data_IF_132901438090
#
_entry.id   IF_132901438090
#
_cell.length_a   1.000
_cell.length_b   1.000
_cell.length_c   1.000
_cell.angle_alpha   90.00
_cell.angle_beta   90.00
_cell.angle_gamma   90.00
#
_symmetry.space_group_name_H-M   'P 1'
#
loop_
_entity.id
_entity.type
_entity.pdbx_description
1 polymer ?
#
# COMPACT_ATOMS: atom_id res chain seq x y z
N UNK A 1 -11.04 -23.01 26.83
CA UNK A 1 -11.37 -22.74 27.97
C UNK A 1 -10.19 -22.46 29.23
N UNK A 2 -10.01 -20.83 29.56
CA UNK A 2 -9.19 -20.75 30.40
C UNK A 2 -8.72 -21.46 32.10
N UNK A 3 -9.75 -21.64 32.63
CA UNK A 3 -9.77 -22.01 33.88
C UNK A 3 -9.85 -23.72 33.54
N UNK A 4 -10.34 -24.27 33.17
CA UNK A 4 -9.86 -25.39 32.84
C UNK A 4 -8.73 -25.82 32.46
N UNK A 5 -8.23 -24.93 32.06
CA UNK A 5 -6.72 -25.04 30.56
C UNK A 5 -7.16 -26.04 29.56
N UNK A 6 -8.09 -26.07 28.77
CA UNK A 6 -8.11 -27.25 27.76
C UNK A 6 -8.25 -25.95 26.28
N UNK A 7 -8.35 -26.94 25.23
CA UNK A 7 -8.27 -25.85 24.08
C UNK A 7 -9.35 -26.73 23.18
N UNK A 8 -10.20 -26.19 22.39
CA UNK A 8 -10.91 -27.05 21.60
C UNK A 8 -11.19 -25.88 20.26
N UNK A 9 -11.16 -27.18 18.90
CA UNK A 9 -11.31 -26.43 18.07
C UNK A 9 -12.48 -26.10 17.73
N UNK A 10 -12.71 -24.79 17.29
CA UNK A 10 -14.42 -24.33 16.77
C UNK A 10 -14.58 -24.71 15.41
N UNK A 11 -13.65 -24.73 14.56
CA UNK A 11 -14.12 -24.68 13.15
C UNK A 11 -12.90 -25.47 12.57
N UNK A 12 -12.90 -26.46 11.21
CA UNK A 12 -12.36 -26.89 10.27
C UNK A 12 -12.29 -26.33 9.16
N UNK A 13 -13.16 -24.95 9.39
CA UNK A 13 -13.22 -23.68 7.85
C UNK A 13 -11.84 -23.65 7.22
N UNK A 14 -11.63 -23.29 6.28
CA UNK A 14 -10.47 -23.07 5.30
C UNK A 14 -10.74 -21.46 5.50
N UNK A 15 -10.74 -20.73 6.57
CA UNK A 15 -10.76 -19.50 6.46
C UNK A 15 -9.29 -19.02 6.94
N UNK A 16 -8.52 -17.71 6.01
CA UNK A 16 -7.90 -16.67 6.77
C UNK A 16 -8.55 -16.07 8.00
N UNK A 17 -8.09 -15.84 9.11
CA UNK A 17 -8.53 -14.92 9.99
C UNK A 17 -7.46 -13.78 10.26
N UNK A 18 -8.06 -12.57 10.15
CA UNK A 18 -7.55 -11.57 10.73
C UNK A 18 -7.33 -11.36 12.01
N UNK A 19 -8.42 -11.23 12.46
CA UNK A 19 -8.60 -10.45 13.81
C UNK A 19 -10.15 -11.22 14.64
N UNK A 20 -10.82 -11.27 15.52
CA UNK A 20 -11.73 -11.61 16.00
C UNK A 20 -12.38 -10.83 17.36
N UNK A 21 -13.58 -10.77 18.09
CA UNK A 21 -14.05 -10.09 19.09
C UNK A 21 -15.41 -11.27 19.69
N UNK A 22 -15.30 -11.23 20.71
CA UNK A 22 -16.63 -12.30 21.59
C UNK A 22 -17.63 -10.99 21.86
N UNK A 23 -18.82 -11.52 21.23
CA UNK A 23 -20.13 -11.36 21.70
C UNK A 23 -20.16 -10.53 22.79
N UNK A 24 -21.04 -10.12 23.54
CA UNK A 24 -20.61 -9.01 25.19
C UNK A 24 -21.66 -10.39 26.15
N UNK A 25 -22.39 -11.59 25.49
CA UNK A 25 -22.98 -12.34 26.34
C UNK A 25 -21.69 -14.04 26.04
N UNK A 26 -21.05 -13.70 25.10
CA UNK A 26 -19.60 -14.39 25.10
C UNK A 26 -20.26 -16.42 24.47
N UNK A 27 -21.67 -15.92 23.80
CA UNK A 27 -22.19 -16.86 23.23
C UNK A 27 -21.52 -17.08 21.25
N UNK A 28 -21.05 -16.11 21.03
CA UNK A 28 -20.58 -15.77 19.67
C UNK A 28 -19.08 -15.19 19.59
N UNK A 29 -18.62 -15.19 18.38
CA UNK A 29 -17.33 -14.26 17.85
C UNK A 29 -17.67 -13.92 16.95
N UNK A 30 -17.34 -12.75 16.17
CA UNK A 30 -17.12 -12.28 15.07
C UNK A 30 -15.69 -12.51 14.75
N UNK A 31 -15.60 -12.70 13.47
CA UNK A 31 -14.23 -12.80 12.74
C UNK A 31 -13.99 -11.97 11.97
N UNK A 32 -13.09 -10.99 11.33
CA UNK A 32 -12.51 -10.21 10.15
C UNK A 32 -11.60 -11.85 9.39
N UNK A 33 -12.49 -12.01 8.43
CA UNK A 33 -11.24 -13.15 7.26
C UNK A 33 -11.95 -13.09 5.84
N UNK A 34 -11.13 -14.01 5.21
CA UNK A 34 -11.74 -14.48 4.49
C UNK A 34 -11.48 -15.63 3.39
N UNK A 35 -12.30 -16.33 2.55
CA UNK A 35 -12.38 -17.70 2.42
C UNK A 35 -11.32 -17.70 0.69
N UNK A 36 -10.14 -16.99 0.57
CA UNK A 36 -9.90 -16.31 -0.40
C UNK A 36 -10.49 -16.68 -1.92
N UNK A 37 -11.63 -16.18 -2.42
CA UNK A 37 -12.17 -16.69 -3.89
C UNK A 37 -11.05 -16.08 -4.80
N UNK A 38 -10.61 -15.04 -4.44
CA UNK A 38 -9.49 -14.53 -5.26
C UNK A 38 -8.04 -13.89 -4.41
N UNK A 39 -7.56 -15.41 -4.34
CA UNK A 39 -6.46 -15.38 -3.63
C UNK A 39 -6.04 -14.05 -2.58
N UNK A 40 -5.07 -13.90 -2.88
CA UNK A 40 -4.14 -12.73 -1.57
C UNK A 40 -5.05 -11.38 -2.67
N UNK A 41 -5.92 -11.32 -3.77
CA UNK A 41 -6.81 -10.05 -3.96
C UNK A 41 -8.17 -10.17 -3.51
N UNK A 42 -8.83 -11.03 -2.34
CA UNK A 42 -9.50 -11.34 -1.75
C UNK A 42 -10.22 -10.27 -0.46
N UNK A 43 -11.17 -9.97 -0.46
CA UNK A 43 -11.73 -8.97 0.71
C UNK A 43 -11.95 -9.27 1.92
N UNK A 44 -11.08 -8.81 3.00
CA UNK A 44 -11.50 -9.62 4.55
C UNK A 44 -13.00 -9.01 5.05
N UNK A 45 -13.87 -10.08 5.41
CA UNK A 45 -15.57 -9.75 5.79
C UNK A 45 -15.77 -10.07 6.96
N UNK A 46 -16.49 -9.56 7.11
CA UNK A 46 -17.11 -10.02 8.62
C UNK A 46 -17.90 -11.51 8.53
N UNK A 47 -17.41 -11.90 9.49
CA UNK A 47 -18.01 -13.63 9.92
C UNK A 47 -18.54 -14.20 11.24
N UNK A 48 -19.45 -14.50 11.67
CA UNK A 48 -19.39 -15.05 13.06
C UNK A 48 -19.77 -16.41 13.15
N UNK A 49 -19.20 -17.21 14.10
CA UNK A 49 -19.49 -18.49 14.64
C UNK A 49 -19.67 -18.28 15.89
N UNK A 50 -20.36 -19.48 16.39
CA UNK A 50 -21.06 -19.97 17.61
C UNK A 50 -19.89 -20.15 18.34
N UNK A 51 -19.66 -19.99 19.84
CA UNK A 51 -18.56 -20.29 20.59
C UNK A 51 -18.82 -21.83 21.13
N UNK A 52 -19.60 -22.40 20.57
CA UNK A 52 -19.48 -23.98 21.05
C UNK A 52 -19.00 -24.65 19.23
N UNK A 53 -18.75 -23.83 18.37
CA UNK A 53 -18.56 -24.12 17.13
C UNK A 53 -19.45 -24.22 15.81
N UNK A 54 -18.72 -24.34 14.96
CA UNK A 54 -19.70 -24.51 13.53
C UNK A 54 -18.97 -23.98 12.47
N UNK A 55 -19.72 -23.41 11.27
CA UNK A 55 -19.38 -23.41 10.21
C UNK A 55 -19.44 -22.16 10.29
N UNK A 56 -18.47 -20.88 9.88
CA UNK A 56 -18.50 -19.15 10.25
C UNK A 56 -19.34 -18.77 9.00
N UNK A 57 -20.21 -18.24 9.14
CA UNK A 57 -21.49 -17.45 8.56
C UNK A 57 -20.52 -15.74 7.98
N UNK A 58 -20.76 -15.10 6.58
CA UNK A 58 -20.99 -13.94 6.39
C UNK A 58 -21.67 -13.23 6.56
N UNK A 59 -21.28 -11.87 7.37
CA UNK A 59 -22.46 -11.27 7.95
C UNK A 59 -22.90 -9.83 6.94
N UNK A 60 -21.62 -9.10 6.61
CA UNK A 60 -22.17 -8.19 5.74
C UNK A 60 -22.54 -7.92 4.01
N UNK A 61 -22.74 -7.53 3.28
CA UNK A 61 -22.67 -7.19 2.12
C UNK A 61 -21.57 -5.90 1.62
N UNK A 62 -20.68 -6.02 2.32
CA UNK A 62 -19.94 -5.10 1.69
C UNK A 62 -19.23 -5.42 0.32
N UNK A 63 -18.36 -4.73 -0.35
CA UNK A 63 -17.81 -4.59 -2.11
C UNK A 63 -16.31 -4.18 -1.49
N UNK A 64 -15.80 -3.89 -0.56
CA UNK A 64 -15.04 -3.33 -0.10
C UNK A 64 -13.86 -4.10 1.23
N UNK A 65 -12.67 -4.18 1.21
CA UNK A 65 -12.29 -4.43 2.35
C UNK A 65 -12.20 -3.73 3.68
N UNK A 66 -12.71 -4.87 4.33
CA UNK A 66 -12.61 -4.71 6.25
C UNK A 66 -11.43 -4.44 6.84
N UNK A 67 -10.14 -3.27 6.62
CA UNK A 67 -9.01 -3.05 6.91
C UNK A 67 -8.38 -1.80 6.68
N UNK A 68 -7.27 -1.97 7.28
CA UNK A 68 -6.56 -0.02 6.98
C UNK A 68 -5.38 -0.77 5.98
N UNK A 69 -5.46 -0.68 4.48
CA UNK A 69 -4.64 -1.11 3.74
C UNK A 69 -3.77 0.36 2.74
N UNK A 70 -3.78 1.11 3.72
CA UNK A 70 -3.64 3.07 2.97
C UNK A 70 -1.80 2.84 3.67
N UNK A 71 -1.12 3.18 2.81
CA UNK A 71 0.19 3.37 2.61
C UNK A 71 0.88 4.37 3.60
N UNK A 72 1.54 4.21 4.66
CA UNK A 72 2.11 5.31 5.57
C UNK A 72 3.58 5.02 6.36
N UNK A 73 4.57 6.19 6.37
CA UNK A 73 5.68 5.85 6.04
C UNK A 73 5.97 6.72 8.45
N UNK A 74 4.80 6.86 8.91
CA UNK A 74 4.80 7.67 10.25
C UNK A 74 4.08 6.54 11.17
N UNK A 75 3.69 5.56 10.99
CA UNK A 75 2.87 4.59 11.23
C UNK A 75 3.73 3.47 12.70
N UNK A 76 4.32 3.62 13.88
CA UNK A 76 4.98 2.95 14.26
C UNK A 76 3.54 2.24 15.66
N UNK A 77 3.85 0.91 15.98
CA UNK A 77 3.02 0.38 16.16
C UNK A 77 1.99 -0.87 16.39
N UNK A 78 1.81 -1.01 14.68
CA UNK A 78 0.25 -1.39 14.31
C UNK A 78 -0.93 -0.84 14.35
N UNK A 79 -1.75 -1.00 13.34
CA UNK A 79 -3.37 -0.72 13.76
C UNK A 79 -4.08 -1.45 14.25
N UNK A 80 -4.51 -0.88 15.81
CA UNK A 80 -5.45 -1.65 16.17
C UNK A 80 -6.90 -1.46 15.20
N UNK A 81 -7.20 -2.59 14.41
CA UNK A 81 -8.17 -2.63 13.39
C UNK A 81 -9.29 -3.83 13.86
N UNK A 82 -8.90 -4.32 15.03
CA UNK A 82 -9.28 -5.32 15.46
C UNK A 82 -11.20 -4.90 15.30
N UNK A 83 -12.26 -5.86 15.22
CA UNK A 83 -13.72 -5.50 15.27
C UNK A 83 -14.07 -5.35 17.04
N UNK A 84 -14.78 -4.42 17.08
CA UNK A 84 -15.41 -4.21 18.65
C UNK A 84 -16.79 -4.58 18.34
N UNK A 85 -17.12 -5.51 19.30
CA UNK A 85 -18.88 -5.81 19.43
C UNK A 85 -18.80 -5.23 20.97
N UNK A 86 -20.30 -4.32 20.81
CA UNK A 86 -20.77 -3.40 21.32
C UNK A 86 -22.05 -3.19 21.69
N UNK A 87 -23.00 -4.08 22.74
CA UNK A 87 -24.08 -3.97 22.44
C UNK A 87 -25.30 -4.86 21.71
N UNK A 88 -25.58 -4.15 20.75
CA UNK A 88 -26.08 -4.97 19.22
C UNK A 88 -25.39 -4.33 17.98
N UNK A 89 -24.42 -3.84 18.16
CA UNK A 89 -23.26 -3.63 17.28
C UNK A 89 -22.20 -3.87 17.12
N UNK A 90 -21.54 -4.34 15.90
CA UNK A 90 -19.64 -4.60 15.68
C UNK A 90 -19.59 -3.03 14.73
N UNK A 91 -18.34 -3.04 15.33
CA UNK A 91 -17.55 -1.59 14.75
C UNK A 91 -16.25 -2.22 14.13
N UNK A 92 -15.77 -1.86 12.74
CA UNK A 92 -14.81 -2.31 11.97
C UNK A 92 -14.56 -0.66 11.13
N UNK A 93 -13.24 -1.24 10.52
CA UNK A 93 -12.81 0.00 9.58
C UNK A 93 -12.49 -0.84 8.13
N UNK A 94 -13.17 0.18 7.41
CA UNK A 94 -13.34 -0.41 6.00
C UNK A 94 -12.42 0.75 4.97
N UNK A 95 -11.48 -0.13 4.20
CA UNK A 95 -10.82 0.87 3.26
C UNK A 95 -12.30 1.16 2.16
N UNK A 96 -12.12 2.84 1.81
CA UNK A 96 -12.81 3.18 0.89
C UNK A 96 -12.28 4.10 -0.12
N UNK A 97 -11.60 3.65 -1.47
CA UNK A 97 -11.08 4.92 -2.18
C UNK A 97 -9.43 5.55 -1.42
N UNK A 98 -9.09 6.07 -1.45
CA UNK A 98 -8.05 6.61 -0.48
C UNK A 98 -8.21 6.94 0.90
N UNK A 99 -9.41 6.42 1.92
CA UNK A 99 -10.07 6.87 2.76
C UNK A 99 -9.82 5.40 3.68
N UNK A 100 -9.69 5.33 4.93
CA UNK A 100 -10.52 4.53 5.97
C UNK A 100 -11.24 5.15 7.10
N UNK A 101 -12.29 4.29 6.67
CA UNK A 101 -13.27 4.88 7.86
C UNK A 101 -13.91 3.79 8.56
N UNK A 102 -14.90 4.22 9.90
CA UNK A 102 -15.16 3.02 10.75
C UNK A 102 -16.47 3.05 10.80
N UNK A 103 -17.31 1.70 10.45
CA UNK A 103 -18.31 1.10 10.14
C UNK A 103 -19.02 0.59 11.45
N UNK A 104 -20.09 0.69 11.30
CA UNK A 104 -20.96 -0.50 11.93
C UNK A 104 -21.90 -1.23 11.44
N UNK A 105 -22.48 -2.86 11.85
CA UNK A 105 -23.20 -3.56 11.51
C UNK A 105 -23.97 -4.01 12.77
N UNK A 106 -25.54 -3.97 12.41
CA UNK A 106 -26.29 -4.23 13.27
C UNK A 106 -26.58 -5.72 13.43
N UNK A 107 -26.57 -6.15 14.69
CA UNK A 107 -26.59 -8.11 14.69
C UNK A 107 -27.96 -8.56 14.05
N UNK A 108 -27.94 -9.11 13.09
CA UNK A 108 -29.35 -9.66 12.29
C UNK A 108 -29.32 -8.71 10.69
N UNK A 109 -28.24 -7.45 10.60
CA UNK A 109 -28.71 -6.48 9.44
C UNK A 109 -27.54 -7.16 8.38
N UNK A 110 -27.45 -6.35 7.28
CA UNK A 110 -26.43 -7.00 6.32
C UNK A 110 -26.09 -5.37 5.76
N UNK A 111 -26.29 -4.44 6.18
CA UNK A 111 -25.84 -2.86 5.34
C UNK A 111 -25.17 -2.38 6.65
N UNK A 112 -23.90 -2.15 6.95
CA UNK A 112 -23.39 -1.41 7.52
C UNK A 112 -23.74 0.25 6.97
N UNK A 113 -23.42 0.65 8.25
CA UNK A 113 -23.49 2.28 8.53
C UNK A 113 -21.87 2.59 8.60
N UNK A 114 -22.13 4.09 7.83
CA UNK A 114 -20.89 4.65 7.97
C UNK A 114 -20.92 5.54 9.37
N UNK A 115 -20.19 5.43 10.41
CA UNK A 115 -19.85 6.19 11.38
C UNK A 115 -18.96 7.42 11.66
N UNK A 116 -18.13 6.98 11.33
CA UNK A 116 -16.60 7.99 10.90
C UNK A 116 -16.33 7.95 9.52
N UNK A 117 -16.62 8.84 8.25
CA UNK A 117 -16.07 9.09 7.33
C UNK A 117 -15.07 10.42 7.06
N UNK A 118 -15.06 10.62 5.68
CA UNK A 118 -14.06 11.91 5.29
C UNK A 118 -12.95 11.78 4.62
N UNK A 119 -11.94 12.60 4.57
CA UNK A 119 -11.01 12.83 3.42
C UNK A 119 -9.83 12.26 5.46
N UNK A 120 -9.89 11.01 5.65
CA UNK A 120 -8.91 10.44 6.80
C UNK A 120 -8.81 8.61 6.79
N UNK A 121 -7.93 8.73 7.40
CA UNK A 121 -7.10 6.89 7.40
C UNK A 121 -7.45 6.64 8.72
N UNK A 122 -8.54 6.50 9.55
CA UNK A 122 -8.38 5.99 10.84
C UNK A 122 -7.73 4.54 11.12
N UNK A 123 -7.09 4.75 12.02
CA UNK A 123 -5.63 4.40 12.50
C UNK A 123 -5.68 3.20 13.26
N UNK A 124 -6.79 3.90 14.65
CA UNK A 124 -6.99 2.64 15.22
C UNK A 124 -8.23 3.39 16.32
N UNK A 125 -9.33 2.66 16.88
CA UNK A 125 -10.36 2.77 17.16
C UNK A 125 -10.70 1.97 18.75
N UNK A 126 -11.23 2.87 19.20
CA UNK A 126 -12.10 2.23 20.73
C UNK A 126 -13.64 2.29 20.60
N UNK A 127 -14.18 1.80 21.34
CA UNK A 127 -15.73 1.48 21.36
C UNK A 127 -16.21 1.76 22.91
N UNK A 128 -16.84 2.91 23.39
CA UNK A 128 -17.67 2.76 25.03
C UNK A 128 -18.47 3.49 25.35
N UNK A 129 -19.50 3.18 25.85
CA UNK A 129 -21.13 3.91 26.55
C UNK A 129 -21.40 4.78 25.73
N UNK A 130 -21.50 4.45 24.15
CA UNK A 130 -22.21 5.31 22.80
C UNK A 130 -20.58 6.52 22.31
N UNK A 131 -19.41 6.35 22.92
CA UNK A 131 -18.43 7.32 22.72
C UNK A 131 -17.53 6.50 22.16
N UNK A 132 -16.68 7.26 20.71
CA UNK A 132 -15.59 6.27 20.34
C UNK A 132 -14.09 7.59 20.10
N UNK A 133 -13.55 6.76 20.71
CA UNK A 133 -12.04 7.13 20.26
C UNK A 133 -11.33 6.26 19.18
N UNK A 134 -10.55 7.17 18.94
CA UNK A 134 -9.99 7.10 17.44
C UNK A 134 -8.45 7.72 17.20
N UNK A 135 -7.44 7.29 16.50
CA UNK A 135 -6.81 7.66 15.81
C UNK A 135 -6.57 8.04 14.47
N UNK A 136 -6.66 9.37 13.73
CA UNK A 136 -6.37 9.58 12.57
C UNK A 136 -5.83 10.15 11.62
N UNK A 137 -5.55 9.82 10.68
CA UNK A 137 -4.33 11.00 9.52
C UNK A 137 -5.93 11.28 8.80
N UNK A 138 -5.48 13.15 9.14
CA UNK A 138 -6.52 13.74 8.41
C UNK A 138 -6.08 14.39 6.66
N UNK A 139 -6.39 14.52 6.03
CA UNK A 139 -6.22 14.94 4.77
C UNK A 139 -4.72 15.15 4.63
N UNK A 140 -3.96 13.87 4.60
CA UNK A 140 -2.44 13.26 4.15
C UNK A 140 -1.45 14.26 5.59
N UNK A 141 -2.53 14.54 6.66
CA UNK A 141 -1.32 15.46 7.73
C UNK A 141 -0.81 14.48 8.96
N UNK A 142 -0.14 14.66 9.60
CA UNK A 142 0.63 13.93 10.81
C UNK A 142 -0.56 13.67 12.00
N UNK A 143 -0.68 12.25 12.22
CA UNK A 143 -2.20 11.56 13.44
C UNK A 143 -2.45 12.07 14.29
N UNK A 144 -3.01 12.20 14.98
CA UNK A 144 -4.32 12.76 16.42
C UNK A 144 -5.03 12.01 16.64
N UNK A 145 -5.26 12.14 18.17
CA UNK A 145 -5.96 11.63 18.79
C UNK A 145 -7.74 12.22 18.63
N UNK A 146 -9.03 11.35 17.87
CA UNK A 146 -9.67 12.15 17.74
C UNK A 146 -10.58 11.60 19.05
N UNK A 147 -12.26 11.80 19.07
CA UNK A 147 -13.63 11.47 20.05
C UNK A 147 -14.47 12.01 18.53
N UNK A 148 -15.40 11.28 19.02
CA UNK A 148 -16.95 10.90 18.24
C UNK A 148 -18.04 10.81 19.33
N UNK A 149 -19.40 11.57 19.62
CA UNK A 149 -20.06 11.36 19.91
C UNK A 149 -21.05 12.15 19.26
N UNK A 150 -21.12 11.68 17.94
CA UNK A 150 -22.18 12.36 16.82
C UNK A 150 -21.24 14.01 16.49
N UNK A 151 -20.46 14.04 16.66
CA UNK A 151 -19.26 15.21 15.93
C UNK A 151 -17.78 14.64 16.56
N UNK A 152 -17.14 14.88 15.04
CA UNK A 152 -15.44 14.47 15.18
C UNK A 152 -14.97 15.84 16.48
N UNK A 153 -14.03 15.75 17.17
CA UNK A 153 -13.14 16.50 18.09
C UNK A 153 -12.03 16.13 17.98
N UNK A 154 -11.21 17.33 17.52
CA UNK A 154 -9.34 16.60 17.66
C UNK A 154 -9.23 16.48 19.41
N UNK A 155 -8.47 15.77 20.17
CA UNK A 155 -8.09 15.92 21.16
C UNK A 155 -6.78 15.87 21.59
N UNK A 156 -5.88 16.21 20.67
CA UNK A 156 -4.44 15.99 20.76
C UNK A 156 -3.93 17.17 19.74
N UNK A 157 -2.78 18.04 19.83
CA UNK A 157 -1.91 18.58 19.77
C UNK A 157 -0.96 17.85 19.13
N UNK A 158 -0.44 16.19 19.57
CA UNK A 158 0.96 16.11 19.66
C UNK A 158 1.90 16.56 18.59
N UNK A 159 1.88 17.05 17.24
CA UNK A 159 2.56 17.71 16.11
C UNK A 159 2.47 18.82 16.08
N UNK A 160 1.98 19.37 17.24
CA UNK A 160 1.80 20.93 17.15
C UNK A 160 2.96 22.19 16.75
N UNK A 161 4.41 21.21 17.41
CA UNK A 161 5.67 21.78 16.88
C UNK A 161 6.24 21.56 15.20
N UNK A 162 5.86 20.43 14.72
CA UNK A 162 5.91 19.92 13.58
C UNK A 162 4.94 20.98 12.01
N UNK A 163 3.70 20.77 12.78
CA UNK A 163 2.82 21.38 12.16
C UNK A 163 3.20 23.16 12.40
N UNK A 164 3.74 24.08 13.09
CA UNK A 164 3.95 25.42 12.88
C UNK A 164 5.38 25.85 12.43
N UNK A 165 6.20 24.46 12.55
CA UNK A 165 7.81 24.57 12.08
C UNK A 165 8.17 24.27 10.93
N UNK A 166 7.44 23.30 10.25
CA UNK A 166 7.55 22.73 8.76
C UNK A 166 6.13 23.48 7.75
N UNK A 167 6.77 23.19 6.87
CA UNK A 167 5.81 23.72 5.62
C UNK A 167 4.63 22.16 5.18
N UNK A 168 4.04 21.42 5.98
CA UNK A 168 3.80 20.88 5.55
C UNK A 168 2.82 20.52 4.37
N UNK A 169 2.30 20.24 3.35
CA UNK A 169 1.60 20.37 2.57
C UNK A 169 0.66 19.48 2.33
N UNK A 170 -0.41 20.08 1.57
CA UNK A 170 -1.96 18.69 1.50
C UNK A 170 -1.28 18.37 0.00
N UNK A 171 -1.71 17.32 -0.43
CA UNK A 171 -2.07 17.33 -1.73
C UNK A 171 -3.13 17.10 -2.68
N UNK A 172 -3.19 17.50 -3.90
CA UNK A 172 -4.45 17.45 -4.25
C UNK A 172 -5.07 16.34 -4.83
N UNK A 173 -6.26 16.34 -4.85
CA UNK A 173 -7.11 15.01 -4.89
C UNK A 173 -7.46 15.22 -6.47
N UNK A 174 -7.45 13.79 -7.59
CA UNK A 174 -7.89 13.91 -8.32
C UNK A 174 -8.16 12.77 -9.41
N UNK A 175 -9.17 12.57 -10.10
CA UNK A 175 -9.60 11.46 -10.57
C UNK A 175 -9.46 11.55 -12.13
N UNK A 176 -8.84 10.65 -13.14
CA UNK A 176 -9.56 10.26 -14.33
C UNK A 176 -10.26 8.73 -14.72
N UNK A 177 -10.38 9.22 -16.26
CA UNK A 177 -10.79 8.30 -17.16
C UNK A 177 -9.39 7.48 -17.54
N UNK A 178 -9.27 6.29 -17.51
CA UNK A 178 -8.63 5.67 -17.95
C UNK A 178 -9.05 4.99 -19.60
N UNK A 179 -7.75 4.34 -20.27
CA UNK A 179 -8.56 4.09 -21.82
C UNK A 179 -9.60 3.15 -21.70
N UNK A 180 -9.81 2.48 -20.66
CA UNK A 180 -10.57 0.93 -21.26
C UNK A 180 -11.82 1.65 -20.35
N UNK A 181 -12.05 2.93 -19.79
CA UNK A 181 -13.58 3.48 -19.22
C UNK A 181 -13.54 3.59 -17.82
N UNK A 182 -12.48 2.73 -17.44
CA UNK A 182 -12.16 2.53 -15.74
C UNK A 182 -11.87 4.08 -15.40
N UNK A 183 -12.19 4.35 -14.21
CA UNK A 183 -11.54 5.20 -13.32
C UNK A 183 -10.60 4.90 -12.11
N UNK A 184 -9.43 5.81 -11.82
CA UNK A 184 -8.30 5.66 -11.62
C UNK A 184 -8.35 7.23 -10.51
N UNK A 185 -8.33 7.40 -9.54
CA UNK A 185 -8.36 7.88 -8.50
C UNK A 185 -6.54 8.19 -7.90
N UNK A 186 -6.07 9.45 -8.10
CA UNK A 186 -5.11 9.79 -7.23
C UNK A 186 -4.92 10.93 -6.89
N UNK A 187 -3.53 11.45 -6.32
CA UNK A 187 -2.96 12.67 -5.84
C UNK A 187 -1.82 13.44 -6.62
N UNK A 188 -1.42 15.03 -6.30
CA UNK A 188 -0.50 15.53 -6.64
C UNK A 188 -0.10 16.24 -5.30
N UNK A 189 0.82 16.48 -5.27
CA UNK A 189 1.63 17.43 -4.26
C UNK A 189 2.45 18.08 -4.38
N UNK A 190 2.25 18.93 -4.87
CA UNK A 190 2.94 20.51 -5.73
C UNK A 190 4.04 20.77 -4.75
N UNK A 191 5.11 21.38 -4.64
CA UNK A 191 5.76 21.65 -3.65
C UNK A 191 5.67 23.27 -3.77
N UNK A 192 6.23 24.13 -3.10
CA UNK A 192 5.80 25.27 -2.41
C UNK A 192 7.08 26.51 -3.38
N UNK A 193 7.07 26.18 -5.19
CA UNK A 193 8.09 26.32 -6.10
C UNK A 193 6.96 26.76 -6.96
N UNK A 194 7.14 28.02 -7.82
CA UNK A 194 6.45 28.37 -8.73
C UNK A 194 7.72 27.64 -10.35
N UNK A 195 7.02 27.82 -11.53
CA UNK A 195 7.30 27.48 -12.71
C UNK A 195 6.93 25.82 -13.37
N UNK A 196 7.94 25.09 -14.25
CA UNK A 196 7.94 23.97 -14.27
C UNK A 196 8.63 23.21 -13.40
N UNK A 197 8.29 21.60 -12.40
CA UNK A 197 8.49 21.17 -12.05
C UNK A 197 9.16 19.88 -12.20
N UNK A 198 10.40 19.28 -11.75
CA UNK A 198 10.39 18.30 -12.03
C UNK A 198 9.44 16.82 -11.29
N UNK A 199 9.27 16.14 -11.91
CA UNK A 199 7.81 15.14 -11.31
C UNK A 199 8.19 13.73 -10.81
N UNK A 200 8.32 13.24 -9.60
CA UNK A 200 8.16 11.78 -9.17
C UNK A 200 6.77 11.12 -9.22
N UNK A 201 6.58 9.97 -10.16
CA UNK A 201 5.85 9.30 -9.92
C UNK A 201 5.95 7.99 -8.93
N UNK A 202 5.44 8.11 -7.92
CA UNK A 202 5.65 7.27 -6.98
C UNK A 202 4.98 6.14 -6.80
N UNK A 203 4.83 4.56 -7.17
CA UNK A 203 3.87 3.34 -7.08
C UNK A 203 4.54 2.67 -5.14
N UNK A 204 2.90 2.42 -4.99
CA UNK A 204 3.14 1.69 -3.79
C UNK A 204 3.27 0.54 -4.14
N UNK A 205 3.65 -0.62 -2.41
CA UNK A 205 3.55 -1.78 -2.61
C UNK A 205 2.15 -2.49 -2.73
N UNK A 206 2.47 -3.42 -2.39
CA UNK A 206 1.14 -4.53 -2.24
C UNK A 206 1.23 -5.62 -3.73
N UNK A 207 0.27 -5.63 -4.91
CA UNK A 207 -0.20 -4.31 -5.23
C UNK A 207 -1.14 -4.57 -4.51
N UNK A 208 -1.93 -4.99 -3.73
CA UNK A 208 -3.54 -4.74 -2.77
C UNK A 208 -3.01 -3.67 -1.64
N UNK A 209 -3.14 -2.62 -1.47
CA UNK A 209 -2.92 -1.58 -0.44
C UNK A 209 -2.97 -0.29 -1.74
N UNK A 210 -3.34 0.31 -0.89
CA UNK A 210 -3.61 2.03 -1.59
C UNK A 210 -2.92 3.30 -1.08
N UNK A 211 -2.85 4.16 -1.78
CA UNK A 211 -2.74 5.68 -0.73
C UNK A 211 -4.33 6.34 -1.06
N UNK A 212 -3.51 7.36 -0.28
CA UNK A 212 -4.50 8.18 0.28
C UNK A 212 -4.20 9.86 1.07
N UNK A 213 -5.18 9.71 2.30
CA UNK A 213 -5.17 10.78 2.99
C UNK A 213 -4.78 10.28 4.32
N UNK A 214 -3.52 9.19 4.33
CA UNK A 214 -2.68 8.98 5.22
C UNK A 214 -0.83 9.82 4.50
N UNK A 215 -0.46 9.96 5.94
CA UNK A 215 0.53 10.90 5.76
C UNK A 215 1.66 10.25 5.39
N UNK A 216 2.32 10.98 3.98
CA UNK A 216 3.92 10.24 3.64
C UNK A 216 4.80 11.09 4.25
N UNK A 217 6.14 10.98 4.90
CA UNK A 217 6.48 11.81 5.08
C UNK A 217 7.80 11.79 4.17
N UNK A 218 8.20 11.17 3.13
CA UNK A 218 9.01 10.85 2.02
C UNK A 218 8.46 11.94 1.08
N UNK A 219 6.85 12.11 0.56
CA UNK A 219 6.70 12.68 0.07
C UNK A 219 6.75 13.87 0.68
N UNK A 220 6.76 14.39 1.50
CA UNK A 220 6.53 16.04 2.21
C UNK A 220 8.18 16.12 2.12
N UNK A 221 8.98 15.28 1.72
CA UNK A 221 10.56 15.52 1.71
C UNK A 221 11.27 15.82 0.32
N UNK A 222 10.50 14.88 -0.77
CA UNK A 222 10.44 15.30 -2.07
C UNK A 222 10.00 16.69 -2.61
N UNK A 223 9.07 16.99 -1.80
CA UNK A 223 8.48 18.36 -2.48
C UNK A 223 8.86 19.74 -1.05
N UNK A 224 9.49 19.28 -0.45
CA UNK A 224 10.57 20.37 0.70
C UNK A 224 11.55 20.43 -0.25
N UNK A 225 11.92 19.36 -1.01
CA UNK A 225 13.20 19.42 -2.21
C UNK A 225 13.08 20.01 -3.35
N UNK A 226 11.38 20.47 -3.78
CA UNK A 226 11.29 21.21 -5.43
C UNK A 226 11.05 20.39 -6.24
N UNK A 227 10.94 18.89 -5.31
CA UNK A 227 9.76 17.99 -6.44
C UNK A 227 8.28 17.47 -6.33
N UNK A 228 7.67 17.80 -7.64
CA UNK A 228 6.70 17.41 -7.28
C UNK A 228 6.12 16.06 -6.88
N UNK A 229 4.99 15.53 -6.52
CA UNK A 229 4.81 13.88 -6.35
C UNK A 229 3.82 13.69 -7.01
N UNK A 230 3.49 12.57 -8.08
CA UNK A 230 2.39 11.78 -8.25
C UNK A 230 2.19 10.79 -7.54
N UNK A 231 1.34 10.44 -7.42
CA UNK A 231 0.46 8.90 -6.81
C UNK A 231 -0.55 8.82 -7.06
N UNK A 232 -0.83 7.34 -7.93
CA UNK A 232 -2.31 6.78 -8.29
C UNK A 232 -3.00 5.58 -7.39
N UNK A 233 -3.83 5.36 -7.48
CA UNK A 233 -4.26 3.85 -7.13
C UNK A 233 -4.37 3.38 -8.35
N UNK A 234 -3.64 2.66 -9.26
CA UNK A 234 -3.98 1.90 -10.43
C UNK A 234 -4.93 0.84 -10.25
N UNK A 235 -5.45 0.14 -10.83
CA UNK A 235 -5.99 -1.31 -10.56
C UNK A 235 -5.10 -2.19 -9.88
N UNK A 236 -5.52 -3.39 -9.13
CA UNK A 236 -4.87 -4.06 -7.79
C UNK A 236 -4.70 -3.13 -7.02
N UNK A 237 -5.11 -1.90 -6.86
CA UNK A 237 -5.28 -1.05 -5.40
C UNK A 237 -6.29 -1.72 -4.43
N UNK A 238 -5.84 -1.51 -3.70
CA UNK A 238 -7.03 -1.62 -2.47
C UNK A 238 -7.90 -0.48 -2.12
N UNK A 239 -9.48 -0.78 -1.42
CA UNK A 239 -10.11 0.20 -1.19
C UNK A 239 -11.29 0.56 -2.13
N UNK A 240 -11.34 -0.27 -3.00
CA UNK A 240 -12.25 -0.24 -4.36
C UNK A 240 -13.60 -1.59 -4.09
N UNK A 241 -13.88 -1.87 -5.61
CA UNK A 241 -14.51 -3.49 -5.78
C UNK A 241 -13.06 -4.37 -5.46
N UNK A 242 -13.47 -5.39 -4.97
CA UNK A 242 -12.49 -6.52 -5.00
C UNK A 242 -12.22 -6.89 -6.78
N UNK A 243 -12.96 -6.77 -7.64
CA UNK A 243 -12.93 -6.89 -8.91
C UNK A 243 -11.75 -5.97 -9.65
N UNK A 244 -11.16 -4.80 -9.08
CA UNK A 244 -10.40 -3.69 -9.13
C UNK A 244 -9.10 -4.46 -8.14
N UNK A 245 -9.69 -4.48 -7.02
CA UNK A 245 -8.02 -5.51 -6.89
C UNK A 245 -7.61 -6.50 -7.09
N UNK A 246 -8.31 -7.33 -7.77
CA UNK A 246 -8.10 -8.66 -8.47
C UNK A 246 -7.11 -8.24 -9.55
N UNK A 247 -6.03 -8.12 -9.84
CA UNK A 247 -5.13 -7.91 -10.92
C UNK A 247 -4.17 -9.25 -11.16
N UNK A 248 -4.59 -10.44 -10.22
CA UNK A 248 -3.69 -11.73 -10.18
C UNK A 248 -3.49 -11.96 -12.06
N UNK A 249 -2.12 -12.60 -12.03
CA UNK A 249 -1.79 -13.28 -13.37
C UNK A 249 -1.63 -11.98 -14.94
N UNK A 250 -2.35 -10.37 -14.33
CA UNK A 250 -1.95 -9.63 -15.03
C UNK A 250 -1.31 -8.56 -14.67
N UNK A 251 0.30 -8.89 -13.56
CA UNK A 251 1.08 -7.71 -13.48
C UNK A 251 1.74 -7.23 -14.67
N UNK A 252 2.09 -5.71 -14.81
CA UNK A 252 2.26 -5.42 -15.85
C UNK A 252 1.72 -5.10 -16.95
N UNK A 253 0.17 -5.36 -16.71
CA UNK A 253 -0.26 -4.95 -17.84
C UNK A 253 -1.33 -3.77 -17.60
N UNK A 254 -2.47 -4.05 -17.39
CA UNK A 254 -3.36 -3.06 -16.93
C UNK A 254 -3.13 -1.99 -15.59
N UNK A 255 -2.51 -2.39 -14.51
CA UNK A 255 -1.33 -1.72 -13.35
C UNK A 255 -0.66 -0.28 -14.30
N UNK A 256 0.19 -1.11 -14.68
CA UNK A 256 1.20 -0.13 -16.00
C UNK A 256 0.66 0.87 -16.70
N UNK A 257 -0.44 0.55 -17.41
CA UNK A 257 -1.19 1.13 -18.10
C UNK A 257 -2.07 2.87 -17.38
N UNK A 258 -2.17 2.01 -16.33
CA UNK A 258 -3.34 3.25 -14.99
C UNK A 258 -2.06 4.57 -14.47
N UNK A 259 -1.08 3.80 -14.78
CA UNK A 259 0.42 4.68 -13.73
C UNK A 259 1.18 5.49 -15.27
N UNK A 260 0.94 5.28 -16.53
CA UNK A 260 1.40 5.83 -17.98
C UNK A 260 0.68 6.85 -17.82
N UNK A 261 -1.05 6.61 -17.85
CA UNK A 261 -1.96 7.40 -18.30
C UNK A 261 -1.93 8.39 -17.58
N UNK A 262 -1.94 7.99 -16.05
CA UNK A 262 -1.70 9.13 -14.74
C UNK A 262 -1.16 10.20 -15.07
N UNK A 263 0.48 9.53 -15.23
CA UNK A 263 1.45 10.94 -15.66
C UNK A 263 1.03 11.58 -17.02
N UNK A 264 0.69 10.63 -17.61
CA UNK A 264 0.10 11.95 -19.17
C UNK A 264 -1.11 12.91 -18.78
N UNK A 265 -1.94 12.64 -17.58
CA UNK A 265 -3.31 12.88 -17.14
C UNK A 265 -2.28 13.85 -16.46
N UNK A 266 -0.95 13.67 -15.46
CA UNK A 266 -0.36 15.35 -14.63
C UNK A 266 0.08 15.99 -15.79
N UNK A 267 0.72 15.68 -16.42
CA UNK A 267 1.50 16.50 -17.89
C UNK A 267 0.44 17.24 -18.37
N UNK A 268 -0.62 17.31 -18.55
CA UNK A 268 -1.56 17.57 -19.56
C UNK A 268 -2.33 18.73 -18.98
N UNK A 269 -2.76 18.45 -17.34
CA UNK A 269 -3.66 18.84 -16.63
C UNK A 269 -3.30 19.85 -15.43
N UNK A 270 -1.98 19.56 -14.89
CA UNK A 270 -0.98 20.59 -13.95
C UNK A 270 0.14 20.97 -14.79
N UNK A 271 -0.10 22.63 -15.01
CA UNK A 271 0.55 23.73 -15.64
C UNK A 271 2.30 23.67 -14.94
N UNK A 272 1.89 23.15 -13.68
CA UNK A 272 3.65 22.72 -12.83
C UNK A 272 4.30 21.90 -13.42
N UNK A 273 3.79 20.80 -13.87
CA UNK A 273 4.62 19.52 -14.18
C UNK A 273 5.41 19.74 -15.61
N UNK A 274 6.35 18.57 -15.39
CA UNK A 274 7.63 18.85 -16.35
C UNK A 274 7.63 17.80 -17.36
N UNK A 275 6.83 17.71 -18.00
CA UNK A 275 7.15 16.24 -18.88
C UNK A 275 8.44 15.41 -19.43
N UNK A 276 9.44 16.55 -19.90
CA UNK A 276 9.95 16.54 -20.19
C UNK A 276 11.93 15.79 -18.49
N UNK A 277 10.98 16.24 -17.53
CA UNK A 277 11.74 16.07 -15.95
C UNK A 277 10.79 15.01 -15.04
N UNK A 278 10.51 13.82 -15.66
CA UNK A 278 10.03 12.68 -14.90
C UNK A 278 10.82 11.64 -14.40
N UNK A 279 10.76 11.76 -12.95
CA UNK A 279 11.18 10.03 -12.76
C UNK A 279 10.22 9.23 -12.12
N UNK A 280 10.33 7.83 -11.59
CA UNK A 280 9.52 6.71 -11.39
C UNK A 280 10.08 5.88 -9.95
N UNK A 281 9.59 5.99 -8.96
CA UNK A 281 10.18 5.52 -7.98
C UNK A 281 8.83 4.71 -7.38
N UNK A 282 9.21 3.72 -6.46
CA UNK A 282 8.36 2.43 -5.80
C UNK A 282 9.39 1.70 -4.85
N UNK A 283 8.48 0.51 -4.12
CA UNK A 283 9.03 -0.08 -3.25
C UNK A 283 8.31 -1.63 -2.89
N UNK A 284 9.16 -2.57 -3.10
CA UNK A 284 7.95 -3.79 -3.18
C UNK A 284 7.79 -4.39 -4.33
N UNK A 285 6.38 -4.40 -4.30
CA UNK A 285 5.79 -4.31 -5.98
C UNK A 285 5.46 -3.29 -6.67
N UNK A 286 5.90 -1.93 -5.93
CA UNK A 286 6.14 -0.64 -6.64
C UNK A 286 7.26 -0.85 -7.39
N UNK A 287 8.81 -1.14 -6.41
CA UNK A 287 9.87 -1.58 -7.56
C UNK A 287 9.78 -2.45 -8.64
N UNK A 288 8.93 -3.59 -8.05
CA UNK A 288 8.78 -4.62 -9.55
C UNK A 288 8.38 -3.59 -10.62
N UNK A 289 7.38 -2.91 -10.15
CA UNK A 289 6.32 -2.07 -11.55
C UNK A 289 7.28 -0.99 -11.99
N UNK A 290 8.68 -0.16 -11.21
CA UNK A 290 9.55 1.07 -11.49
C UNK A 290 10.47 0.02 -12.55
N UNK A 291 10.93 -1.39 -11.83
CA UNK A 291 11.92 -2.21 -12.71
C UNK A 291 11.23 -1.95 -14.44
N UNK A 292 9.67 -2.97 -14.22
CA UNK A 292 8.95 -2.93 -15.16
C UNK A 292 8.61 -1.22 -16.43
N UNK A 293 8.31 -0.64 -15.99
CA UNK A 293 8.42 0.07 -16.05
C UNK A 293 9.34 1.40 -17.41
N UNK A 294 10.83 0.89 -16.64
CA UNK A 294 11.97 1.47 -17.08
C UNK A 294 12.42 0.30 -18.63
N UNK A 295 11.79 -0.70 -18.91
CA UNK A 295 11.97 -1.95 -19.70
C UNK A 295 11.08 -1.83 -20.61
N UNK A 296 10.01 -0.92 -20.63
CA UNK A 296 8.98 -0.56 -21.32
C UNK A 296 8.69 0.79 -21.84
N UNK A 297 9.23 1.66 -21.37
CA UNK A 297 9.09 2.95 -21.97
C UNK A 297 10.66 3.73 -21.20
N UNK A 298 10.79 5.09 -22.17
CA UNK A 298 11.86 5.38 -22.13
C UNK A 298 12.01 7.51 -21.32
N UNK A 299 10.40 7.85 -21.06
CA UNK A 299 10.05 8.78 -20.78
C UNK A 299 10.58 9.02 -19.58
N UNK A 300 11.07 8.26 -18.68
CA UNK A 300 11.98 8.95 -17.44
C UNK A 300 13.06 9.28 -17.25
N UNK A 301 13.59 10.02 -16.76
CA UNK A 301 15.07 10.63 -16.78
C UNK A 301 16.09 9.85 -15.31
N UNK A 302 15.18 9.64 -14.57
CA UNK A 302 15.76 8.90 -13.53
C UNK A 302 14.67 7.63 -13.29
N UNK A 303 14.76 6.58 -12.27
CA UNK A 303 14.36 5.72 -11.81
C UNK A 303 14.71 5.52 -10.45
N UNK A 304 14.26 5.12 -9.18
CA UNK A 304 14.60 4.54 -7.96
C UNK A 304 13.98 3.20 -7.55
N UNK A 305 14.38 1.99 -7.79
CA UNK A 305 13.98 0.84 -7.54
C UNK A 305 14.25 0.48 -5.79
N UNK A 306 12.99 0.44 -4.75
CA UNK A 306 13.64 -0.20 -3.20
C UNK A 306 12.75 -1.50 -2.96
N UNK A 307 13.38 -2.26 -2.33
CA UNK A 307 13.10 -3.92 -1.97
C UNK A 307 12.43 -4.37 -2.56
N UNK A 308 12.75 -4.63 -4.60
CA UNK A 308 11.70 -4.32 -5.26
C UNK A 308 12.18 -6.50 -6.11
N UNK A 309 11.04 -6.92 -6.90
CA UNK A 309 11.15 -7.88 -7.16
C UNK A 309 11.91 -7.34 -8.68
N UNK A 310 12.67 -8.46 -9.08
CA UNK A 310 13.67 -8.49 -10.82
C UNK A 310 13.10 -9.80 -12.06
N UNK A 311 12.84 -10.49 -11.14
CA UNK A 311 12.76 -12.18 -11.61
C UNK A 311 11.95 -13.38 -10.83
N UNK A 312 10.51 -13.63 -11.00
CA UNK A 312 9.48 -14.14 -10.40
C UNK A 312 10.24 -15.75 -10.39
N UNK A 313 11.22 -16.31 -10.77
CA UNK A 313 11.87 -17.57 -10.73
C UNK A 313 12.35 -17.75 -9.24
N UNK A 314 13.42 -16.41 -9.25
CA UNK A 314 14.18 -16.21 -8.02
C UNK A 314 13.13 -15.73 -6.57
N UNK A 315 12.34 -14.85 -7.14
CA UNK A 315 11.32 -14.64 -6.06
C UNK A 315 10.57 -15.51 -5.23
N UNK A 316 10.09 -16.66 -6.47
CA UNK A 316 9.62 -17.82 -5.74
C UNK A 316 10.61 -19.06 -4.84
N UNK A 317 11.68 -18.79 -5.43
CA UNK A 317 12.82 -20.08 -5.03
C UNK A 317 13.48 -19.15 -3.61
N UNK A 318 13.44 -17.66 -3.09
CA UNK A 318 13.99 -17.52 -2.06
C UNK A 318 13.09 -16.45 -1.39
N UNK A 319 12.18 -15.84 -1.82
CA UNK A 319 11.03 -15.29 -0.83
C UNK A 319 10.25 -16.18 -0.05
N UNK A 320 10.15 -15.49 1.41
CA UNK A 320 9.52 -16.13 2.57
C UNK A 320 8.14 -16.81 2.31
N UNK A 321 7.72 -15.97 0.99
CA UNK A 321 5.99 -16.40 0.35
C UNK A 321 6.25 -16.84 -0.87
N UNK A 322 7.37 -16.94 -1.71
CA UNK A 322 7.40 -16.65 -2.66
C UNK A 322 6.66 -18.35 -3.53
N UNK A 323 6.40 -19.56 -3.19
CA UNK A 323 5.67 -20.80 -3.96
C UNK A 323 4.57 -20.24 -3.82
N UNK A 324 3.77 -19.74 -3.14
CA UNK A 324 2.48 -19.53 -2.67
C UNK A 324 1.94 -18.05 -3.83
N UNK A 325 2.79 -17.34 -3.55
CA UNK A 325 2.61 -15.92 -3.62
C UNK A 325 2.83 -16.04 -4.98
N UNK A 326 3.80 -16.31 -5.71
CA UNK A 326 4.23 -16.28 -7.58
C UNK A 326 3.15 -16.69 -8.02
N UNK A 327 2.96 -18.46 -7.56
CA UNK A 327 1.56 -19.39 -8.03
C UNK A 327 0.14 -18.31 -8.15
N UNK A 328 -0.11 -17.53 -7.07
CA UNK A 328 -1.30 -16.79 -7.44
C UNK A 328 -1.08 -15.67 -8.25
N UNK A 329 -0.19 -14.91 -7.96
CA UNK A 329 0.49 -13.81 -8.92
C UNK A 329 0.51 -13.72 -9.84
N UNK A 330 1.06 -14.48 -10.61
CA UNK A 330 1.68 -14.59 -11.85
C UNK A 330 0.89 -15.74 -12.67
N UNK A 331 0.23 -16.79 -11.74
CA UNK A 331 -0.76 -17.56 -12.58
C UNK A 331 -0.67 -19.12 -12.81
N UNK A 332 0.83 -19.18 -12.95
CA UNK A 332 1.46 -20.32 -13.12
C UNK A 332 3.13 -20.76 -11.67
N UNK A 333 3.18 -21.87 -11.72
CA UNK A 333 4.20 -21.96 -10.95
C UNK A 333 5.27 -22.46 -12.08
N UNK A 334 6.53 -21.67 -11.76
CA UNK A 334 7.40 -21.84 -12.66
C UNK A 334 8.32 -23.05 -12.78
N UNK A 335 8.12 -24.26 -12.35
CA UNK A 335 8.45 -25.27 -13.29
C UNK A 335 7.27 -26.11 -14.59
N UNK A 336 6.36 -25.34 -14.53
CA UNK A 336 5.04 -25.74 -15.32
C UNK A 336 4.99 -24.90 -16.58
N UNK A 337 5.51 -23.39 -16.35
CA UNK A 337 5.32 -22.35 -17.02
C UNK A 337 6.74 -21.16 -17.24
N UNK A 338 8.22 -22.00 -17.50
CA UNK A 338 9.15 -21.31 -17.40
C UNK A 338 9.29 -19.34 -18.21
N UNK A 339 8.39 -19.67 -19.74
CA UNK A 339 8.35 -18.87 -20.17
C UNK A 339 7.37 -17.76 -19.79
N UNK A 340 6.51 -18.12 -19.29
CA UNK A 340 5.08 -16.96 -18.83
C UNK A 340 5.88 -16.48 -17.61
N UNK A 341 6.32 -17.22 -16.69
CA UNK A 341 7.30 -16.76 -15.30
C UNK A 341 8.19 -15.71 -15.88
N UNK A 342 9.27 -15.80 -17.41
CA UNK A 342 10.65 -15.18 -17.46
C UNK A 342 9.71 -13.85 -18.55
N UNK A 343 8.47 -13.88 -19.03
CA UNK A 343 7.85 -13.05 -19.91
C UNK A 343 7.42 -11.89 -18.73
N UNK A 344 6.52 -11.81 -17.42
CA UNK A 344 6.17 -11.54 -16.68
C UNK A 344 7.43 -10.83 -15.57
N UNK A 345 8.67 -11.24 -15.77
CA UNK A 345 10.01 -11.09 -15.00
C UNK A 345 10.86 -9.59 -15.86
N UNK A 346 10.64 -8.56 -15.06
CA UNK A 346 11.58 -7.19 -15.37
C UNK A 346 13.17 -7.51 -15.81
N UNK A 347 13.82 -8.32 -15.54
CA UNK A 347 15.36 -8.57 -15.65
C UNK A 347 15.08 -9.50 -17.58
N UNK A 348 13.83 -9.55 -17.68
CA UNK A 348 13.90 -9.84 -19.50
C UNK A 348 14.40 -8.58 -20.26
N UNK A 349 14.09 -7.20 -19.47
CA UNK A 349 13.40 -6.32 -20.44
C UNK A 349 15.43 -5.30 -20.20
N UNK A 350 15.95 -5.63 -19.39
CA UNK A 350 17.17 -4.92 -19.22
C UNK A 350 17.63 -4.37 -20.45
N UNK A 351 18.13 -4.83 -21.78
CA UNK A 351 18.54 -4.71 -22.95
C UNK A 351 17.75 -3.26 -23.13
N UNK A 352 16.62 -2.84 -23.12
CA UNK A 352 15.99 -2.17 -23.63
C UNK A 352 15.87 -1.09 -22.22
N UNK A 353 16.71 -0.75 -21.61
CA UNK A 353 16.71 0.29 -20.25
C UNK A 353 17.47 1.02 -20.59
N UNK A 354 16.71 2.85 -20.28
CA UNK A 354 18.01 3.35 -20.88
C UNK A 354 17.81 4.51 -19.90
N UNK A 355 16.82 4.29 -18.67
CA UNK A 355 16.67 5.21 -17.52
C UNK A 355 17.56 5.26 -16.39
N UNK A 356 18.39 6.18 -15.99
CA UNK A 356 19.54 5.60 -14.78
C UNK A 356 18.86 4.98 -13.85
N UNK A 357 19.49 3.92 -13.29
CA UNK A 357 18.54 3.93 -11.87
C UNK A 357 19.56 3.25 -10.78
N UNK A 358 18.49 3.82 -9.48
CA UNK A 358 19.18 3.60 -8.33
C UNK A 358 18.15 2.28 -7.73
N UNK A 359 19.03 1.62 -7.35
CA UNK A 359 18.97 0.55 -6.93
C UNK A 359 18.59 0.53 -4.87
N UNK A 360 17.74 0.40 -4.10
CA UNK A 360 17.79 0.50 -2.55
C UNK A 360 17.51 -0.66 -2.06
N UNK A 361 18.17 -1.53 -1.50
CA UNK A 361 18.22 -2.83 -1.16
C UNK A 361 18.17 -3.10 0.61
N UNK A 362 17.70 -3.78 1.59
CA UNK A 362 18.32 -4.03 2.52
C UNK A 362 18.55 -5.57 2.86
N UNK A 363 19.96 -6.06 3.23
CA UNK A 363 20.52 -7.42 3.50
C UNK A 363 19.54 -8.29 4.22
N UNK A 364 18.60 -7.88 5.17
CA UNK A 364 17.40 -8.84 5.78
C UNK A 364 16.10 -8.81 5.52
N UNK A 365 16.10 -8.33 3.95
CA UNK A 365 15.08 -8.24 3.57
C UNK A 365 14.42 -9.72 2.91
N UNK A 366 13.66 -10.71 3.77
CA UNK A 366 13.25 -11.79 3.55
C UNK A 366 12.35 -11.82 2.40
N UNK A 367 10.98 -10.73 2.51
CA UNK A 367 10.27 -10.57 1.81
C UNK A 367 10.53 -10.32 0.16
N UNK A 368 11.39 -9.48 -0.11
CA UNK A 368 12.33 -9.75 -1.28
C UNK A 368 13.12 -9.43 -1.28
N UNK A 369 13.99 -10.91 -1.47
CA UNK A 369 15.35 -10.96 -1.13
C UNK A 369 17.01 -9.83 -2.06
N UNK A 370 17.37 -9.84 -1.09
CA UNK A 370 18.71 -9.11 -1.97
C UNK A 370 19.16 -9.59 -3.06
N UNK A 371 19.02 -10.99 -3.29
CA UNK A 371 19.34 -11.82 -4.83
C UNK A 371 18.47 -10.79 -6.35
N UNK A 372 17.48 -10.35 -5.48
CA UNK A 372 16.71 -9.55 -6.87
C UNK A 372 17.18 -8.37 -6.94
N UNK A 373 18.05 -7.00 -5.78
CA UNK A 373 18.64 -6.37 -6.35
C UNK A 373 20.17 -6.48 -7.16
N UNK A 374 21.02 -7.39 -6.47
CA UNK A 374 22.21 -8.22 -7.32
C UNK A 374 21.63 -8.68 -9.15
N UNK A 375 21.10 -9.08 -8.86
CA UNK A 375 20.46 -9.73 -10.33
C UNK A 375 20.22 -8.27 -11.49
N UNK A 376 19.57 -7.78 -10.72
CA UNK A 376 19.19 -5.77 -11.31
C UNK A 376 20.25 -5.40 -11.67
N UNK A 377 21.39 -4.79 -10.91
CA UNK A 377 22.07 -4.26 -10.79
C UNK A 377 23.39 -4.55 -11.92
N UNK A 378 23.68 -6.27 -11.86
CA UNK A 378 25.16 -7.22 -12.68
C UNK A 378 24.39 -6.86 -14.14
N UNK A 379 23.05 -6.76 -14.07
CA UNK A 379 22.38 -7.30 -15.48
C UNK A 379 22.87 -5.64 -16.12
N UNK A 380 22.71 -4.66 -15.12
CA UNK A 380 22.49 -3.44 -15.65
C UNK A 380 24.12 -2.85 -16.52
N UNK A 381 24.64 -3.46 -15.19
CA UNK A 381 26.16 -3.01 -15.55
C UNK A 381 26.38 -3.98 -16.99
N UNK A 382 26.49 -4.78 -17.02
CA UNK A 382 26.91 -5.82 -18.03
C UNK A 382 26.20 -5.18 -19.51
N UNK A 383 25.17 -4.62 -18.94
CA UNK A 383 24.41 -3.91 -20.54
C UNK A 383 25.07 -2.44 -20.92
N UNK A 384 25.86 -1.65 -19.76
CA UNK A 384 26.91 -0.61 -19.98
C UNK A 384 25.82 0.16 -19.24
N UNK A 385 24.56 0.08 -18.90
CA UNK A 385 23.41 0.78 -18.32
C UNK A 385 24.20 1.41 -17.28
N UNK A 386 23.42 2.63 -16.94
CA UNK A 386 23.81 3.63 -15.44
C UNK A 386 23.15 3.12 -14.60
N UNK A 387 23.56 2.56 -13.35
CA UNK A 387 23.21 2.21 -12.29
C UNK A 387 24.28 2.27 -10.91
N UNK A 388 23.31 2.56 -10.05
CA UNK A 388 23.93 2.87 -8.26
C UNK A 388 23.10 1.58 -7.50
N UNK A 389 23.71 0.98 -6.68
CA UNK A 389 23.37 0.45 -5.73
C UNK A 389 23.61 1.10 -4.08
N UNK A 390 22.25 0.85 -3.26
CA UNK A 390 22.58 1.43 -2.29
C UNK A 390 22.08 0.20 -1.14
N UNK A 391 22.81 -0.37 -0.34
CA UNK A 391 22.26 -1.69 0.33
C UNK A 391 22.51 -1.30 2.12
N UNK A 392 21.33 -1.74 2.55
CA UNK A 392 21.50 -1.32 3.63
C UNK A 392 21.92 -2.67 4.67
N UNK A 393 22.97 -2.80 5.27
CA UNK A 393 22.81 -3.82 6.33
C UNK A 393 21.77 -3.78 8.17
N UNK A 394 21.43 -4.68 8.67
CA UNK A 394 20.99 -4.49 9.84
C UNK A 394 19.43 -4.28 9.79
N UNK A 395 18.69 -4.28 8.56
CA UNK A 395 17.22 -3.87 8.12
C UNK A 395 17.20 -4.93 7.63
N UNK A 396 15.25 -4.37 7.00
CA UNK A 396 14.54 -5.49 6.12
C UNK A 396 13.66 -4.84 5.62
N UNK A 397 12.62 -5.30 5.46
CA UNK A 397 11.53 -5.03 4.15
C UNK A 397 11.13 -3.84 4.73
N UNK A 398 10.64 -3.74 5.93
CA UNK A 398 10.61 -2.11 6.60
C UNK A 398 11.29 -0.89 6.66
N UNK A 399 12.53 -1.40 5.97
CA UNK A 399 13.63 0.02 6.40
C UNK A 399 12.95 1.43 6.20
N UNK A 400 12.17 1.76 5.12
CA UNK A 400 11.41 2.71 4.71
C UNK A 400 10.33 3.11 5.73
N UNK A 401 9.52 2.35 6.59
CA UNK A 401 8.78 2.68 7.61
C UNK A 401 9.14 2.37 9.03
N UNK A 402 9.98 1.51 9.74
CA UNK A 402 10.25 0.82 10.81
C UNK A 402 11.92 0.54 10.67
N UNK A 403 12.64 1.34 9.77
CA UNK A 403 14.11 0.74 9.98
C UNK A 403 14.68 1.74 10.59
N UNK A 404 15.87 1.51 11.20
CA UNK A 404 16.87 2.31 12.28
C UNK A 404 16.75 4.03 11.47
N UNK A 405 16.20 5.08 12.27
CA UNK A 405 16.36 6.55 11.89
C UNK A 405 17.49 6.61 11.04
N UNK A 406 18.43 6.55 11.36
CA UNK A 406 19.86 6.95 10.35
C UNK A 406 19.91 6.26 8.87
N UNK A 407 19.03 5.19 9.06
CA UNK A 407 19.03 4.41 8.38
C UNK A 407 17.73 4.77 6.71
N UNK A 408 17.03 4.97 7.80
CA UNK A 408 15.67 6.23 6.72
C UNK A 408 16.17 7.52 6.73
N UNK A 409 17.18 7.93 6.95
CA UNK A 409 17.57 9.24 6.74
C UNK A 409 18.70 9.17 5.64
N UNK A 410 19.53 8.23 5.84
CA UNK A 410 20.46 7.96 4.60
C UNK A 410 19.78 7.79 3.54
N UNK A 411 18.40 6.36 3.47
CA UNK A 411 18.18 6.33 2.01
C UNK A 411 17.31 7.45 1.67
N UNK A 412 16.81 8.33 1.82
CA UNK A 412 16.31 9.59 1.43
C UNK A 412 17.35 10.38 0.73
N UNK A 413 18.32 10.70 1.31
CA UNK A 413 19.21 11.66 1.00
C UNK A 413 20.31 10.70 -0.21
N UNK A 414 20.18 9.50 -0.67
CA UNK A 414 20.24 8.52 -1.95
C UNK A 414 19.01 8.96 -2.85
N UNK A 415 17.89 8.91 -2.06
CA UNK A 415 16.70 9.41 -3.20
C UNK A 415 17.41 10.82 -3.46
N UNK A 416 17.17 11.59 -2.59
CA UNK A 416 17.46 13.07 -3.00
C UNK A 416 18.64 13.30 -4.02
N UNK A 417 19.74 12.44 -3.92
CA UNK A 417 20.54 12.86 -4.47
C UNK A 417 20.62 12.01 -6.14
N UNK A 418 20.28 11.26 -6.29
CA UNK A 418 19.97 10.39 -7.35
C UNK A 418 18.76 11.12 -8.18
N UNK A 419 17.65 11.89 -7.21
CA UNK A 419 16.87 13.03 -8.46
C UNK A 419 17.79 14.26 -8.60
N UNK A 420 18.32 14.88 -7.93
CA UNK A 420 19.39 15.79 -8.43
C UNK A 420 20.31 15.86 -9.68
N UNK A 421 21.45 14.57 -9.38
CA UNK A 421 21.81 14.54 -10.40
C UNK A 421 21.27 14.25 -11.65
N UNK A 422 20.07 13.23 -12.12
CA UNK A 422 19.58 13.25 -13.43
C UNK A 422 18.06 14.09 -13.14
N UNK A 423 17.68 14.91 -12.77
CA UNK A 423 16.22 15.88 -13.11
C UNK A 423 16.55 17.71 -13.00
N UNK A 424 18.22 17.68 -11.89
CA UNK A 424 18.36 18.84 -11.99
C UNK A 424 18.63 19.91 -12.46
#
# INVERSE_FOLDING_TARGET
>A
DVAAGTSSQLTNHDLELDALAWSPDERQLVLLGDDLPRGFASHLHLWRIDATGGKPERMDALDRNLSNSLNCDVRMGGVNAEPKWVGDRIYFLVADGGAVHLYALGVGERKAELVVGGERSVEAFQVSGGKIAFTAMERAQLPELFTFDGQVRVRTAFNGTARKDLDLLTPERFTFRASDGATVEGWILKPKKEGKLPTVLYVHGGPKTAFGYSYMHEFQVFAAKGYAVLYTNPRGSDGYTEAFADIRKHYGERDYQDLMEAADHAVAHYPFVDGSRLAVAGGSYGGFMTNWVIGQTTRFKAAVTDRSIANWWTFWATSDIGPHFTKDQVGVDPWDDEETTMAKSPIRYIPRVTTPLLIVHSFEDLRCWHVEALQMYTSLKHHGKEVEMFLVPKDNHELSRGGKPKHRVARLKAYLRWFETHLG
#
